data_IF_723750048341
#
_entry.id   IF_723750048341
#
_cell.length_a   1.000
_cell.length_b   1.000
_cell.length_c   1.000
_cell.angle_alpha   90.00
_cell.angle_beta   90.00
_cell.angle_gamma   90.00
#
_symmetry.space_group_name_H-M   'P 1'
#
loop_
_entity.id
_entity.type
_entity.pdbx_description
1 polymer ?
#
# COMPACT_ATOMS: atom_id res chain seq x y z
N UNK A 1 5.05 24.57 11.76
CA UNK A 1 5.44 23.83 10.31
C UNK A 1 4.59 24.57 9.12
N UNK A 2 5.08 24.42 8.08
CA UNK A 2 4.04 24.37 6.89
C UNK A 2 3.65 23.08 6.83
N UNK A 3 2.13 22.40 6.57
CA UNK A 3 2.25 21.38 6.23
C UNK A 3 2.28 21.45 4.83
N UNK A 4 3.42 20.80 4.08
CA UNK A 4 3.71 20.39 2.46
C UNK A 4 3.79 19.39 2.51
N UNK A 5 2.90 18.95 1.13
CA UNK A 5 3.03 17.44 0.58
C UNK A 5 4.42 17.23 -0.80
N UNK A 6 5.20 16.61 -0.71
CA UNK A 6 5.91 16.62 -1.81
C UNK A 6 5.05 16.54 -3.24
N UNK A 7 5.21 16.98 -4.16
CA UNK A 7 4.18 16.80 -5.40
C UNK A 7 4.29 15.93 -6.17
N UNK A 8 2.69 15.41 -6.35
CA UNK A 8 2.28 13.93 -6.86
C UNK A 8 2.53 13.65 -8.57
N UNK A 9 3.17 13.88 -8.97
CA UNK A 9 3.10 13.91 -10.38
C UNK A 9 1.73 13.66 -10.98
N UNK A 10 1.34 14.16 -11.94
CA UNK A 10 -0.13 14.47 -12.46
C UNK A 10 -1.13 14.74 -11.62
N UNK A 11 -0.65 14.99 -10.28
CA UNK A 11 -1.62 16.34 -9.14
C UNK A 11 -1.43 17.74 -9.15
N UNK A 12 -2.60 18.18 -8.86
CA UNK A 12 -2.82 19.87 -8.35
C UNK A 12 -2.81 19.36 -7.30
N UNK A 13 -2.29 20.12 -6.33
CA UNK A 13 -2.60 20.05 -4.76
C UNK A 13 -3.12 21.34 -4.28
N UNK A 14 -3.55 21.13 -2.97
CA UNK A 14 -4.60 22.68 -3.28
C UNK A 14 -4.45 22.27 -1.38
N UNK A 15 -4.12 22.98 -0.06
CA UNK A 15 -3.94 23.16 0.83
C UNK A 15 -4.99 23.94 1.46
N UNK A 16 -5.67 23.16 2.50
CA UNK A 16 -6.79 24.19 3.12
C UNK A 16 -5.72 25.00 4.10
N UNK A 17 -7.01 26.13 5.01
CA UNK A 17 -6.44 27.08 5.80
C UNK A 17 -6.06 26.18 6.78
N UNK A 18 -5.30 26.78 8.22
CA UNK A 18 -5.53 25.84 9.13
C UNK A 18 -6.93 26.00 9.98
N UNK A 19 -7.58 25.33 10.36
CA UNK A 19 -8.55 25.02 11.41
C UNK A 19 -8.69 24.43 12.44
N UNK A 20 -8.31 24.54 14.01
CA UNK A 20 -8.58 23.91 14.92
C UNK A 20 -7.59 23.12 14.79
N UNK A 21 -6.14 23.18 14.46
CA UNK A 21 -5.26 22.24 14.07
C UNK A 21 -4.85 21.89 13.14
N UNK A 22 -6.63 21.34 12.86
CA UNK A 22 -5.99 20.49 11.53
C UNK A 22 -5.93 21.44 9.86
N UNK A 23 -5.29 20.64 8.76
CA UNK A 23 -5.12 21.29 7.57
C UNK A 23 -5.17 19.81 6.68
N UNK A 24 -6.31 19.87 5.59
CA UNK A 24 -6.63 19.31 4.66
C UNK A 24 -5.71 19.95 3.47
N UNK A 25 -5.02 18.15 3.13
CA UNK A 25 -4.66 18.57 1.63
C UNK A 25 -5.42 17.82 0.28
N UNK A 26 -5.72 18.90 -0.68
CA UNK A 26 -6.31 18.07 -1.84
C UNK A 26 -5.68 17.98 -3.40
N UNK A 27 -5.80 16.88 -3.52
CA UNK A 27 -4.80 16.48 -4.82
C UNK A 27 -5.96 15.93 -5.66
N UNK A 28 -6.19 17.29 -6.92
CA UNK A 28 -6.51 16.99 -8.28
C UNK A 28 -6.28 16.31 -9.51
N UNK A 29 -6.57 15.35 -10.01
CA UNK A 29 -6.23 15.22 -11.21
C UNK A 29 -7.19 15.26 -12.18
N UNK A 30 -6.86 15.39 -13.66
CA UNK A 30 -7.42 15.91 -14.72
C UNK A 30 -7.60 14.59 -15.53
N UNK A 31 -8.39 13.11 -15.71
CA UNK A 31 -7.78 12.41 -16.57
C UNK A 31 -7.40 12.50 -18.08
N UNK A 32 -6.54 11.97 -18.41
CA UNK A 32 -5.63 11.93 -20.26
C UNK A 32 -7.02 11.68 -20.69
N UNK A 33 -7.43 12.17 -21.72
CA UNK A 33 -8.76 11.48 -22.45
C UNK A 33 -7.71 11.30 -24.08
N UNK A 34 -8.35 10.40 -24.78
CA UNK A 34 -8.10 9.93 -26.30
C UNK A 34 -9.73 9.99 -26.89
N UNK A 35 -9.25 9.85 -28.30
CA UNK A 35 -10.28 9.44 -29.18
C UNK A 35 -10.12 8.08 -30.16
N UNK A 36 -10.92 7.57 -30.73
CA UNK A 36 -11.16 6.86 -31.82
C UNK A 36 -11.94 7.26 -32.74
N UNK A 37 -11.63 7.31 -34.24
CA UNK A 37 -11.93 7.49 -35.35
C UNK A 37 -11.50 6.49 -36.64
N UNK A 38 -12.91 6.64 -37.16
CA UNK A 38 -12.45 5.75 -38.72
C UNK A 38 -13.21 5.93 -39.29
N UNK A 39 -12.89 5.13 -40.91
CA UNK A 39 -14.08 5.11 -42.12
C UNK A 39 -14.89 3.83 -42.04
N UNK A 40 -16.15 4.30 -42.61
CA UNK A 40 -16.61 3.12 -43.49
C UNK A 40 -16.35 2.77 -44.87
N UNK A 41 -16.03 1.46 -45.49
CA UNK A 41 -15.30 1.61 -46.97
C UNK A 41 -16.69 0.59 -47.33
N UNK A 42 -17.22 0.58 -48.45
CA UNK A 42 -17.87 0.02 -49.18
C UNK A 42 -16.66 -0.54 -50.52
N UNK A 43 -17.07 -2.22 -50.59
CA UNK A 43 -16.58 -3.08 -51.25
C UNK A 43 -17.67 -3.49 -52.38
N UNK A 44 -18.89 -3.17 -53.23
CA UNK A 44 -19.87 -3.31 -53.82
C UNK A 44 -19.96 -2.63 -54.83
N UNK A 45 -18.74 -2.51 -55.62
CA UNK A 45 -19.51 -1.96 -56.93
C UNK A 45 -19.87 -0.67 -57.48
N UNK A 46 -19.50 0.41 -56.37
CA UNK A 46 -20.33 1.39 -56.20
C UNK A 46 -21.96 1.05 -56.31
N UNK A 47 -22.55 0.27 -55.34
CA UNK A 47 -23.68 -0.34 -55.01
C UNK A 47 -24.44 -0.62 -56.29
N UNK A 48 -24.10 -1.21 -56.92
CA UNK A 48 -24.46 -1.41 -58.45
C UNK A 48 -25.90 -2.44 -58.08
N UNK A 49 -25.84 -2.95 -57.17
CA UNK A 49 -27.17 -4.29 -56.95
C UNK A 49 -27.84 -3.50 -55.98
N UNK A 50 -27.94 -2.02 -55.67
CA UNK A 50 -29.00 -1.10 -54.85
C UNK A 50 -28.98 -2.07 -53.55
N UNK A 51 -28.13 -2.80 -52.72
CA UNK A 51 -28.04 -3.50 -51.34
C UNK A 51 -27.59 -2.94 -49.90
N UNK A 52 -26.60 -2.06 -50.99
CA UNK A 52 -26.04 -1.39 -49.48
C UNK A 52 -27.22 -0.39 -48.78
N UNK A 53 -27.12 -1.14 -47.01
CA UNK A 53 -28.11 -0.63 -46.15
C UNK A 53 -28.08 1.32 -45.78
N UNK A 54 -28.84 1.67 -45.57
CA UNK A 54 -28.64 3.38 -45.46
C UNK A 54 -27.75 3.65 -44.01
N UNK A 55 -27.58 3.01 -43.64
CA UNK A 55 -26.72 3.44 -41.83
C UNK A 55 -26.15 1.67 -41.53
N UNK A 56 -25.22 1.94 -40.82
CA UNK A 56 -24.41 0.57 -39.76
C UNK A 56 -24.57 1.66 -38.11
N UNK A 57 -24.47 0.11 -37.61
CA UNK A 57 -24.00 0.77 -36.20
C UNK A 57 -22.45 0.15 -36.29
N UNK A 58 -21.79 1.24 -35.53
CA UNK A 58 -20.56 0.91 -34.83
C UNK A 58 -20.48 0.80 -33.54
N UNK A 59 -20.03 -0.19 -32.77
CA UNK A 59 -19.69 -0.17 -31.29
C UNK A 59 -18.03 0.22 -31.31
N UNK A 60 -18.25 0.82 -30.36
CA UNK A 60 -16.36 0.88 -29.27
C UNK A 60 -16.60 -0.23 -27.85
N UNK A 61 -14.88 -0.82 -28.00
CA UNK A 61 -14.93 -2.16 -27.22
C UNK A 61 -13.85 -1.57 -26.24
N UNK A 62 -14.04 -1.60 -25.22
CA UNK A 62 -12.34 -1.24 -24.31
C UNK A 62 -11.92 -2.27 -23.48
N UNK A 63 -10.52 -2.68 -23.76
CA UNK A 63 -10.17 -4.49 -23.25
C UNK A 63 -10.48 -5.44 -23.45
N UNK A 64 -11.70 -5.38 -25.03
CA UNK A 64 -12.16 -6.74 -25.70
C UNK A 64 -13.47 -6.15 -25.05
N UNK A 65 -14.04 -5.63 -24.44
CA UNK A 65 -15.22 -5.44 -23.60
C UNK A 65 -16.18 -4.21 -24.19
N UNK A 66 -17.01 -4.53 -24.06
CA UNK A 66 -18.56 -3.33 -25.26
C UNK A 66 -18.48 -2.35 -23.89
N UNK A 67 -18.36 -1.12 -24.69
CA UNK A 67 -18.05 0.43 -23.62
C UNK A 67 -19.72 0.80 -23.50
N UNK A 68 -20.79 0.10 -24.13
CA UNK A 68 -22.27 0.65 -24.58
C UNK A 68 -22.00 1.84 -25.50
N UNK A 69 -21.11 2.04 -25.84
CA UNK A 69 -20.89 3.64 -26.55
C UNK A 69 -21.24 3.26 -27.96
N UNK A 70 -22.37 3.70 -28.87
CA UNK A 70 -22.26 3.00 -29.98
C UNK A 70 -22.46 4.40 -30.99
N UNK A 71 -21.65 4.47 -32.12
CA UNK A 71 -22.31 5.17 -33.89
C UNK A 71 -22.98 4.77 -34.61
N UNK A 72 -23.80 6.19 -35.22
CA UNK A 72 -24.94 5.39 -36.28
C UNK A 72 -24.09 6.63 -37.63
N UNK A 73 -23.62 5.21 -38.45
CA UNK A 73 -22.40 5.62 -39.54
C UNK A 73 -23.77 5.69 -40.64
N UNK A 74 -23.63 6.62 -41.64
CA UNK A 74 -24.48 7.07 -42.77
C UNK A 74 -23.91 7.77 -44.14
N UNK A 75 -24.28 7.86 -45.14
CA UNK A 75 -23.95 8.15 -46.28
C UNK A 75 -24.12 10.26 -45.48
N UNK A 76 -24.74 10.57 -45.33
CA UNK A 76 -24.87 12.15 -44.45
C UNK A 76 -23.14 12.51 -43.75
N UNK A 77 -22.89 11.43 -43.02
CA UNK A 77 -21.58 11.58 -42.24
C UNK A 77 -20.57 11.41 -42.83
N UNK A 78 -20.55 11.08 -44.38
CA UNK A 78 -19.74 10.69 -45.31
C UNK A 78 -18.68 9.05 -44.88
N UNK A 79 -19.88 8.53 -44.02
CA UNK A 79 -19.24 7.34 -43.99
C UNK A 79 -17.88 7.41 -43.47
N UNK A 80 -18.26 8.32 -41.79
CA UNK A 80 -17.26 8.65 -40.76
C UNK A 80 -17.67 8.62 -39.75
N UNK A 81 -16.97 7.88 -38.50
CA UNK A 81 -17.26 7.92 -37.35
C UNK A 81 -16.16 8.27 -36.28
N UNK A 82 -16.27 8.68 -34.85
CA UNK A 82 -15.61 9.10 -34.18
C UNK A 82 -16.32 9.06 -32.62
N UNK A 83 -15.81 8.51 -31.72
CA UNK A 83 -15.48 8.35 -30.18
C UNK A 83 -14.94 8.97 -29.45
N UNK A 84 -15.40 10.53 -28.80
CA UNK A 84 -14.33 11.02 -28.42
C UNK A 84 -14.69 10.85 -26.18
N UNK A 85 -13.50 11.86 -25.96
CA UNK A 85 -13.85 12.03 -24.23
C UNK A 85 -13.35 9.95 -23.85
N UNK A 86 -13.16 9.73 -24.21
CA UNK A 86 -12.15 8.49 -24.04
C UNK A 86 -11.38 8.42 -23.03
N UNK A 87 -11.64 7.37 -21.60
CA UNK A 87 -10.35 7.29 -20.61
C UNK A 87 -8.61 7.31 -21.69
N UNK A 88 -8.00 7.31 -21.53
CA UNK A 88 -6.75 6.96 -22.02
C UNK A 88 -5.83 5.70 -21.22
N UNK A 89 -6.26 6.06 -19.39
CA UNK A 89 -6.11 4.90 -18.94
C UNK A 89 -7.08 4.66 -17.51
N UNK A 90 -6.96 3.46 -17.58
CA UNK A 90 -7.56 2.69 -16.30
C UNK A 90 -7.06 2.30 -15.34
N UNK A 91 -6.87 2.62 -13.65
CA UNK A 91 -5.86 2.23 -13.13
C UNK A 91 -4.48 2.11 -13.31
N UNK A 92 -4.04 3.19 -13.67
CA UNK A 92 -2.88 3.61 -14.39
C UNK A 92 -2.23 3.16 -15.65
N UNK A 93 -3.07 2.25 -16.34
CA UNK A 93 -2.64 1.39 -17.42
C UNK A 93 -3.65 2.19 -18.87
N UNK A 94 -2.84 1.85 -20.26
CA UNK A 94 -3.37 2.21 -20.95
C UNK A 94 -4.22 1.36 -21.69
N UNK A 95 -5.19 1.71 -21.85
CA UNK A 95 -6.66 1.31 -22.57
C UNK A 95 -6.77 0.61 -23.55
N UNK A 96 -6.80 -0.40 -24.70
CA UNK A 96 -6.71 -0.73 -25.45
C UNK A 96 -8.08 -0.93 -26.35
N UNK A 97 -8.63 0.31 -26.86
CA UNK A 97 -9.49 0.52 -27.87
C UNK A 97 -9.66 -0.22 -28.87
N UNK A 98 -10.77 -1.06 -29.35
CA UNK A 98 -11.11 -1.36 -30.84
C UNK A 98 -12.48 -1.41 -31.15
N UNK A 99 -12.96 -1.35 -32.28
CA UNK A 99 -13.90 -1.47 -33.07
C UNK A 99 -14.95 -2.57 -33.57
N UNK A 100 -16.14 -3.00 -32.92
CA UNK A 100 -16.82 -3.83 -34.01
C UNK A 100 -18.50 -3.17 -34.69
N UNK A 101 -18.53 -4.08 -35.56
CA UNK A 101 -19.81 -3.32 -36.55
C UNK A 101 -21.22 -4.34 -35.95
N UNK A 102 -21.81 -3.94 -36.23
CA UNK A 102 -23.58 -4.67 -36.51
C UNK A 102 -23.67 -5.70 -37.74
N UNK A 103 -23.48 -7.18 -37.60
CA UNK A 103 -23.60 -7.55 -38.80
C UNK A 103 -24.55 -6.90 -39.80
N UNK A 104 -24.27 -6.62 -40.97
CA UNK A 104 -24.69 -6.61 -42.38
C UNK A 104 -25.08 -7.48 -42.94
N UNK A 105 -26.24 -7.71 -43.39
CA UNK A 105 -26.97 -8.85 -44.09
C UNK A 105 -25.92 -8.97 -45.65
N UNK A 106 -25.86 -10.01 -45.75
CA UNK A 106 -25.07 -10.29 -47.31
C UNK A 106 -23.78 -9.33 -47.97
N UNK A 107 -23.22 -8.94 -46.31
CA UNK A 107 -21.57 -8.59 -46.84
C UNK A 107 -21.12 -9.19 -45.87
N UNK A 108 -19.58 -9.00 -45.88
CA UNK A 108 -18.20 -9.86 -45.06
C UNK A 108 -17.69 -8.30 -44.43
N UNK A 109 -17.81 -8.51 -43.42
CA UNK A 109 -16.76 -7.65 -42.92
C UNK A 109 -15.59 -7.73 -42.65
N UNK A 110 -14.56 -6.63 -42.78
CA UNK A 110 -13.35 -6.65 -42.15
C UNK A 110 -12.82 -5.16 -41.63
N UNK A 111 -11.93 -5.95 -40.86
CA UNK A 111 -10.79 -4.31 -40.51
C UNK A 111 -9.46 -4.33 -40.44
N UNK A 112 -9.11 -2.81 -40.76
CA UNK A 112 -7.60 -2.29 -40.68
C UNK A 112 -7.32 -1.18 -39.83
N UNK A 113 -7.05 -1.66 -38.79
CA UNK A 113 -7.09 -0.36 -37.51
C UNK A 113 -8.64 -0.38 -36.88
N UNK A 114 -9.30 0.85 -37.54
CA UNK A 114 -9.85 1.36 -36.73
C UNK A 114 -11.17 1.61 -38.11
N UNK A 115 -10.56 1.07 -39.45
CA UNK A 115 -11.19 1.35 -40.66
C UNK A 115 -11.90 0.13 -40.78
N UNK A 116 -13.61 0.20 -40.85
CA UNK A 116 -14.29 -0.94 -41.81
C UNK A 116 -14.60 -1.03 -42.85
N UNK A 117 -14.08 -2.52 -43.71
CA UNK A 117 -14.74 -2.30 -45.22
C UNK A 117 -15.78 -3.66 -44.89
N UNK A 118 -16.41 -3.50 -45.48
CA UNK A 118 -17.92 -4.16 -46.24
C UNK A 118 -17.74 -4.87 -47.76
N UNK A 119 -17.77 -6.19 -47.47
CA UNK A 119 -17.50 -6.52 -49.17
C UNK A 119 -19.03 -7.19 -49.73
N UNK A 120 -19.60 -6.63 -50.57
CA UNK A 120 -20.72 -6.96 -51.16
C UNK A 120 -20.55 -8.94 -51.49
N UNK A 121 -21.70 -9.73 -50.78
CA UNK A 121 -21.13 -10.74 -51.32
C UNK A 121 -22.17 -11.87 -51.11
N UNK A 122 -23.56 -11.82 -52.01
CA UNK A 122 -24.90 -12.32 -51.58
C UNK A 122 -24.65 -13.76 -50.98
N UNK A 123 -25.80 -13.95 -49.60
CA UNK A 123 -25.49 -15.23 -49.13
C UNK A 123 -24.15 -15.51 -48.16
N UNK A 124 -23.63 -14.48 -47.69
CA UNK A 124 -22.49 -14.71 -47.42
C UNK A 124 -22.36 -13.57 -46.06
N UNK A 125 -21.49 -13.95 -44.77
CA UNK A 125 -21.07 -13.77 -43.61
C UNK A 125 -20.36 -13.67 -43.06
N UNK A 126 -20.17 -13.01 -42.10
CA UNK A 126 -18.15 -12.73 -41.27
C UNK A 126 -18.78 -13.19 -39.75
N UNK A 127 -17.67 -14.17 -39.24
CA UNK A 127 -18.04 -13.95 -37.73
C UNK A 127 -16.46 -13.40 -37.01
N UNK A 128 -16.88 -12.51 -36.05
CA UNK A 128 -15.50 -11.42 -34.88
C UNK A 128 -15.51 -12.38 -33.93
N UNK A 129 -14.29 -12.74 -33.49
CA UNK A 129 -14.00 -13.20 -32.05
C UNK A 129 -13.36 -12.08 -31.76
N UNK A 130 -13.32 -11.80 -30.23
CA UNK A 130 -12.69 -10.43 -29.51
C UNK A 130 -12.00 -11.45 -28.20
N UNK A 131 -10.61 -11.47 -27.80
CA UNK A 131 -10.83 -12.06 -26.71
C UNK A 131 -10.15 -11.00 -25.39
N UNK A 132 -11.00 -11.34 -24.22
CA UNK A 132 -10.62 -10.09 -22.96
C UNK A 132 -9.61 -10.82 -22.05
N UNK A 133 -9.44 -9.92 -21.73
CA UNK A 133 -8.59 -10.71 -20.01
C UNK A 133 -8.89 -9.98 -18.93
N UNK A 134 -9.87 -10.80 -18.07
CA UNK A 134 -10.19 -10.26 -16.43
C UNK A 134 -8.91 -11.02 -15.59
N UNK A 135 -7.61 -9.96 -15.72
CA UNK A 135 -6.92 -10.96 -14.97
C UNK A 135 -5.95 -9.66 -13.83
N UNK A 136 -6.67 -8.50 -13.72
CA UNK A 136 -6.19 -7.36 -13.24
C UNK A 136 -4.53 -6.92 -13.91
N UNK A 137 -5.13 -6.75 -15.08
CA UNK A 137 -3.90 -6.75 -16.53
C UNK A 137 -2.63 -7.48 -16.32
N UNK A 138 -2.60 -8.77 -16.21
CA UNK A 138 -1.91 -9.52 -15.58
C UNK A 138 -0.72 -9.38 -15.00
N UNK A 139 -1.61 -8.84 -13.69
CA UNK A 139 -0.63 -8.70 -12.46
C UNK A 139 0.68 -9.68 -12.55
N UNK A 140 -0.06 -10.81 -11.96
CA UNK A 140 1.11 -12.07 -12.14
C UNK A 140 1.83 -12.57 -13.27
N UNK A 141 1.57 -11.92 -14.28
CA UNK A 141 2.50 -12.09 -15.57
C UNK A 141 2.40 -13.18 -16.29
N UNK A 142 1.24 -13.95 -15.59
CA UNK A 142 0.69 -15.32 -16.17
C UNK A 142 0.35 -15.89 -17.66
N UNK A 143 -0.65 -14.50 -18.39
CA UNK A 143 -1.21 -14.44 -19.25
C UNK A 143 -0.32 -14.85 -20.29
N UNK A 144 -0.63 -15.85 -21.06
CA UNK A 144 -0.21 -16.27 -22.78
C UNK A 144 0.08 -15.82 -23.64
N UNK A 145 1.12 -15.65 -24.61
CA UNK A 145 1.41 -14.46 -25.70
C UNK A 145 0.17 -14.56 -26.41
N UNK A 146 -0.28 -16.10 -26.87
CA UNK A 146 -1.21 -16.60 -27.71
C UNK A 146 -2.45 -17.27 -27.04
N UNK A 147 -3.42 -17.23 -27.59
CA UNK A 147 -4.26 -18.20 -27.30
C UNK A 147 -5.17 -19.19 -28.86
N UNK A 148 -5.68 -20.32 -29.11
CA UNK A 148 -6.06 -20.65 -30.18
C UNK A 148 -7.66 -20.88 -30.07
N UNK A 149 -8.48 -19.92 -31.05
CA UNK A 149 -10.04 -20.47 -31.19
C UNK A 149 -10.32 -21.06 -32.39
N UNK A 150 -11.17 -21.65 -31.98
CA UNK A 150 -11.91 -22.53 -33.38
C UNK A 150 -13.20 -22.26 -33.99
N UNK A 151 -13.86 -21.80 -35.09
CA UNK A 151 -15.16 -21.79 -35.20
C UNK A 151 -15.98 -23.07 -35.62
N UNK A 152 -16.96 -22.98 -35.19
CA UNK A 152 -18.01 -23.70 -35.68
C UNK A 152 -18.78 -23.45 -36.82
N UNK A 153 -19.46 -24.31 -37.44
CA UNK A 153 -20.74 -24.37 -38.50
C UNK A 153 -21.76 -25.47 -37.87
N UNK A 154 -22.51 -25.41 -37.48
CA UNK A 154 -23.88 -26.36 -37.20
C UNK A 154 -22.90 -27.63 -36.62
N UNK A 155 -22.74 -27.28 -35.52
CA UNK A 155 -21.44 -27.91 -34.08
C UNK A 155 -20.15 -29.24 -34.73
N UNK A 156 -20.17 -28.05 -36.63
CA UNK A 156 -18.87 -29.00 -36.96
C UNK A 156 -17.52 -27.73 -37.15
N UNK A 157 -16.28 -28.52 -37.02
CA UNK A 157 -15.35 -27.35 -37.42
C UNK A 157 -15.19 -26.89 -38.24
N UNK A 158 -15.24 -25.24 -38.89
CA UNK A 158 -14.73 -24.67 -39.92
C UNK A 158 -13.37 -24.58 -39.65
N UNK A 159 -12.66 -24.91 -41.06
CA UNK A 159 -11.00 -24.51 -41.23
C UNK A 159 -10.10 -25.46 -39.79
N UNK A 160 -8.93 -24.33 -39.65
CA UNK A 160 -7.96 -24.90 -38.68
C UNK A 160 -8.29 -23.76 -37.33
N UNK A 161 -7.59 -24.21 -36.11
CA UNK A 161 -7.66 -23.13 -35.59
C UNK A 161 -6.81 -22.00 -35.55
N UNK A 162 -7.21 -20.94 -35.38
CA UNK A 162 -6.30 -19.29 -35.29
C UNK A 162 -5.98 -19.76 -34.08
N UNK A 163 -4.32 -18.65 -34.05
CA UNK A 163 -4.17 -18.00 -32.99
C UNK A 163 -4.78 -16.66 -33.08
N UNK A 164 -4.76 -15.96 -31.70
CA UNK A 164 -5.25 -14.92 -31.39
C UNK A 164 -4.18 -14.15 -30.08
N UNK A 165 -3.60 -13.05 -30.89
CA UNK A 165 -2.32 -12.56 -30.20
C UNK A 165 -2.34 -10.91 -29.53
N UNK A 166 -1.98 -10.75 -28.65
CA UNK A 166 -1.34 -8.86 -28.51
C UNK A 166 -1.69 -8.09 -29.72
N UNK A 167 -0.70 -9.02 -30.59
CA UNK A 167 -0.43 -8.31 -32.44
C UNK A 167 -1.48 -8.16 -32.74
N UNK A 168 -2.67 -8.37 -32.62
CA UNK A 168 -3.91 -8.62 -33.54
C UNK A 168 -4.69 -7.95 -32.45
N UNK A 169 -4.43 -7.31 -31.81
CA UNK A 169 -5.08 -6.69 -30.34
C UNK A 169 -6.25 -7.54 -29.78
N UNK A 170 -6.14 -8.90 -29.82
CA UNK A 170 -6.56 -9.81 -29.41
C UNK A 170 -7.72 -9.99 -30.15
N UNK A 171 -8.30 -9.80 -31.89
CA UNK A 171 -9.14 -10.21 -32.07
C UNK A 171 -8.86 -10.92 -33.55
N UNK A 172 -10.20 -11.60 -34.17
CA UNK A 172 -10.09 -12.36 -35.28
C UNK A 172 -10.81 -12.25 -36.11
N UNK A 173 -11.48 -12.20 -37.38
CA UNK A 173 -12.33 -12.15 -38.08
C UNK A 173 -12.55 -13.33 -39.50
N UNK A 174 -13.07 -14.40 -39.08
CA UNK A 174 -13.54 -15.51 -40.74
C UNK A 174 -14.64 -14.51 -41.31
N UNK A 175 -14.31 -14.06 -42.44
CA UNK A 175 -15.14 -13.96 -43.54
C UNK A 175 -15.24 -14.19 -44.45
N UNK A 176 -16.49 -14.35 -45.68
CA UNK A 176 -16.69 -15.26 -46.67
C UNK A 176 -17.48 -16.37 -46.15
N UNK A 177 -18.20 -16.71 -45.45
CA UNK A 177 -18.74 -17.67 -44.32
C UNK A 177 -19.88 -17.82 -45.44
N UNK A 178 -20.60 -19.41 -45.66
CA UNK A 178 -21.95 -18.83 -45.59
C UNK A 178 -23.51 -18.44 -44.76
N UNK A 179 -24.01 -17.63 -45.47
CA UNK A 179 -25.09 -17.47 -43.80
C UNK A 179 -25.90 -18.90 -43.86
N UNK A 180 -26.14 -19.60 -45.19
CA UNK A 180 -26.96 -20.49 -44.91
C UNK A 180 -26.59 -21.78 -45.82
N UNK A 181 -27.07 -22.64 -45.09
CA UNK A 181 -26.89 -24.23 -45.62
C UNK A 181 -28.19 -24.97 -46.25
N UNK A 182 -28.25 -25.01 -47.84
CA UNK A 182 -29.77 -26.03 -47.97
C UNK A 182 -30.70 -24.97 -47.90
N UNK A 183 -30.89 -23.55 -47.82
CA UNK A 183 -31.72 -22.92 -47.46
C UNK A 183 -32.19 -22.38 -45.83
N UNK A 184 -31.47 -23.53 -44.82
CA UNK A 184 -31.99 -22.82 -43.65
C UNK A 184 -30.42 -22.11 -42.98
N UNK A 185 -30.71 -21.21 -42.37
CA UNK A 185 -29.67 -20.38 -41.68
C UNK A 185 -28.26 -21.17 -40.53
N UNK A 186 -27.25 -21.40 -41.16
CA UNK A 186 -26.08 -22.28 -40.29
C UNK A 186 -25.95 -20.98 -39.25
N UNK A 187 -25.59 -22.30 -37.97
CA UNK A 187 -25.64 -21.84 -36.73
C UNK A 187 -24.01 -21.76 -36.47
N UNK A 188 -23.55 -20.62 -36.27
CA UNK A 188 -22.26 -20.03 -35.73
C UNK A 188 -21.72 -20.25 -34.74
N UNK A 189 -20.93 -21.23 -33.78
CA UNK A 189 -20.08 -20.66 -32.55
C UNK A 189 -18.74 -21.00 -32.35
N UNK A 190 -17.86 -20.26 -31.35
CA UNK A 190 -16.82 -20.07 -31.00
C UNK A 190 -16.28 -20.58 -29.97
N UNK A 191 -15.22 -21.37 -30.16
CA UNK A 191 -14.40 -22.18 -29.00
C UNK A 191 -12.87 -21.59 -28.88
N UNK A 192 -12.58 -21.44 -27.40
CA UNK A 192 -11.46 -21.21 -27.00
C UNK A 192 -11.15 -22.84 -26.99
N UNK A 193 -9.68 -22.98 -27.53
CA UNK A 193 -9.67 -24.79 -27.61
C UNK A 193 -8.16 -25.12 -26.78
N UNK A 194 -8.75 -25.50 -25.59
CA UNK A 194 -7.84 -26.14 -24.42
C UNK A 194 -8.05 -25.52 -23.27
N UNK A 195 -7.09 -25.60 -22.45
CA UNK A 195 -7.28 -24.33 -21.19
C UNK A 195 -6.37 -24.07 -20.85
N UNK A 196 -6.08 -22.73 -20.54
CA UNK A 196 -4.95 -22.26 -19.76
C UNK A 196 -5.10 -21.95 -17.94
N UNK A 197 -3.61 -22.46 -17.89
CA UNK A 197 -3.70 -22.52 -16.56
C UNK A 197 -3.52 -21.64 -15.84
N UNK A 198 -4.36 -21.54 -14.47
CA UNK A 198 -4.41 -20.44 -13.65
C UNK A 198 -5.81 -19.67 -14.16
N UNK A 199 -6.63 -19.73 -15.28
CA UNK A 199 -7.67 -19.12 -15.90
C UNK A 199 -9.32 -19.89 -15.77
N UNK A 200 -10.25 -18.96 -15.70
CA UNK A 200 -11.54 -19.91 -16.22
C UNK A 200 -11.76 -19.21 -17.06
N UNK A 201 -12.08 -19.68 -18.46
CA UNK A 201 -13.12 -19.35 -19.86
C UNK A 201 -14.56 -18.86 -19.52
N UNK A 202 -15.00 -18.02 -20.01
CA UNK A 202 -16.36 -17.69 -20.62
C UNK A 202 -16.44 -17.36 -21.88
N UNK A 203 -17.24 -18.38 -22.83
CA UNK A 203 -18.01 -17.49 -24.05
C UNK A 203 -19.20 -16.85 -24.35
N UNK A 204 -18.99 -15.97 -24.85
CA UNK A 204 -20.23 -14.92 -24.57
C UNK A 204 -21.30 -15.70 -25.64
N UNK A 205 -22.31 -15.69 -25.92
CA UNK A 205 -22.80 -15.41 -27.27
C UNK A 205 -22.24 -14.65 -28.42
N UNK A 206 -22.80 -15.29 -29.56
CA UNK A 206 -22.86 -14.46 -30.98
C UNK A 206 -23.81 -13.29 -30.71
N UNK A 207 -23.80 -12.29 -31.05
CA UNK A 207 -24.52 -10.98 -30.79
C UNK A 207 -23.44 -10.45 -31.74
N UNK A 208 -24.51 -9.99 -32.77
CA UNK A 208 -24.23 -8.99 -34.24
C UNK A 208 -23.24 -9.13 -34.88
N UNK A 209 -22.71 -10.71 -35.32
CA UNK A 209 -21.61 -11.09 -35.59
C UNK A 209 -20.48 -11.36 -34.45
N UNK A 210 -20.62 -11.06 -33.92
CA UNK A 210 -19.02 -10.96 -32.88
C UNK A 210 -19.39 -11.95 -31.40
N UNK A 211 -18.26 -12.65 -31.34
CA UNK A 211 -18.59 -13.06 -29.68
C UNK A 211 -17.22 -12.83 -29.02
N UNK A 212 -17.28 -12.39 -27.72
CA UNK A 212 -16.19 -12.23 -26.82
C UNK A 212 -16.60 -13.31 -25.87
N UNK A 213 -14.68 -13.64 -26.11
CA UNK A 213 -14.28 -15.13 -25.03
C UNK A 213 -13.44 -14.02 -24.27
N UNK A 214 -13.68 -14.76 -22.46
CA UNK A 214 -13.45 -13.67 -21.42
C UNK A 214 -12.32 -15.13 -21.08
N UNK A 215 -11.11 -14.67 -20.42
CA UNK A 215 -10.37 -15.69 -19.35
C UNK A 215 -10.09 -14.51 -18.44
N UNK A 216 -10.71 -15.42 -17.27
CA UNK A 216 -10.52 -14.75 -15.50
C UNK A 216 -9.33 -15.42 -15.01
N UNK A 217 -8.79 -14.64 -14.53
CA UNK A 217 -7.72 -15.17 -13.36
C UNK A 217 -7.80 -14.24 -12.01
N UNK A 218 -8.04 -14.64 -10.63
CA UNK A 218 -7.92 -13.41 -9.74
C UNK A 218 -6.15 -14.04 -9.19
N UNK A 219 -6.03 -12.60 -8.82
CA UNK A 219 -4.42 -12.67 -8.41
C UNK A 219 -3.83 -13.00 -7.52
N UNK A 220 -3.01 -13.33 -7.09
CA UNK A 220 -2.60 -13.58 -5.78
C UNK A 220 -2.27 -12.73 -4.62
N UNK A 221 -2.76 -12.42 -3.24
CA UNK A 221 -2.77 -11.69 -2.58
C UNK A 221 -1.91 -12.04 -1.21
N UNK A 222 -0.68 -11.00 -0.42
CA UNK A 222 -0.28 -11.75 0.75
C UNK A 222 -0.97 -10.88 1.79
N UNK A 223 -0.71 -11.08 2.89
CA UNK A 223 -0.69 -9.94 4.04
C UNK A 223 0.55 -9.77 5.01
N UNK A 224 1.21 -8.51 5.18
CA UNK A 224 2.57 -8.72 6.06
C UNK A 224 2.31 -8.15 7.39
N UNK A 225 2.39 -8.88 8.37
CA UNK A 225 2.13 -8.72 9.64
C UNK A 225 3.97 -8.85 10.63
N UNK A 226 3.61 -7.47 11.43
CA UNK A 226 4.51 -7.16 12.34
C UNK A 226 4.49 -6.78 13.40
N UNK A 227 5.35 -6.63 15.08
CA UNK A 227 5.23 -6.60 15.90
C UNK A 227 6.20 -5.51 16.18
N UNK A 228 5.55 -4.51 17.39
CA UNK A 228 6.59 -3.68 18.03
C UNK A 228 6.99 -3.97 19.20
N UNK A 229 8.05 -4.29 19.86
CA UNK A 229 8.87 -3.75 20.85
C UNK A 229 9.10 -2.77 21.32
N UNK A 230 9.40 -2.38 22.50
CA UNK A 230 10.38 -1.28 23.59
C UNK A 230 10.74 -2.07 24.54
N UNK A 231 12.08 -1.48 24.16
CA UNK A 231 13.54 -1.90 25.06
C UNK A 231 13.74 -0.39 25.58
N UNK A 232 12.91 0.20 27.05
CA UNK A 232 13.21 0.93 27.24
C UNK A 232 12.93 1.25 29.05
N UNK A 233 13.52 0.12 29.71
CA UNK A 233 13.12 -0.28 31.10
C UNK A 233 11.52 0.08 31.70
N UNK A 234 10.47 -0.78 30.88
CA UNK A 234 9.24 -0.38 30.70
C UNK A 234 9.01 1.08 30.78
N UNK A 235 9.47 1.92 29.99
CA UNK A 235 9.22 2.90 30.16
C UNK A 235 9.60 3.86 31.57
N UNK A 236 10.68 3.63 32.29
CA UNK A 236 10.71 3.93 33.12
C UNK A 236 10.90 5.58 33.15
N UNK A 237 11.25 6.00 32.31
CA UNK A 237 11.21 7.99 31.97
C UNK A 237 10.38 8.62 31.59
N UNK A 238 9.31 7.37 30.87
CA UNK A 238 7.58 8.47 30.98
C UNK A 238 7.75 8.78 29.43
N UNK A 239 8.87 8.46 28.64
CA UNK A 239 8.99 8.91 26.97
C UNK A 239 8.44 8.44 26.11
N UNK A 240 8.45 7.09 26.53
CA UNK A 240 7.00 6.29 25.17
C UNK A 240 6.10 6.73 24.74
N UNK A 241 6.04 7.27 23.14
CA UNK A 241 4.70 7.71 22.68
C UNK A 241 3.51 7.02 23.03
N UNK A 242 2.32 7.57 22.60
CA UNK A 242 1.30 6.34 22.54
C UNK A 242 1.08 5.87 21.48
N UNK A 243 1.73 6.01 20.59
CA UNK A 243 1.74 5.10 18.92
C UNK A 243 2.54 5.73 18.29
N UNK A 244 2.74 5.35 17.17
CA UNK A 244 3.92 5.00 15.82
C UNK A 244 2.99 5.14 14.79
N UNK A 245 3.59 5.38 13.71
CA UNK A 245 3.83 5.47 12.48
C UNK A 245 4.34 4.67 11.69
N UNK A 246 4.00 3.13 11.26
CA UNK A 246 4.61 1.93 10.62
C UNK A 246 3.83 2.65 9.00
N UNK A 247 5.02 2.36 7.90
CA UNK A 247 4.61 2.81 6.53
C UNK A 247 5.22 1.46 5.96
N UNK A 248 4.08 0.97 4.76
CA UNK A 248 4.46 -0.21 3.94
C UNK A 248 5.53 0.14 2.82
N UNK A 249 6.30 -0.29 2.89
CA UNK A 249 7.13 -0.67 1.28
C UNK A 249 7.35 -2.01 -0.09
N UNK A 250 7.19 -1.35 -0.88
CA UNK A 250 7.15 -2.46 -1.96
C UNK A 250 8.41 -2.15 -2.82
N UNK A 251 8.91 -3.29 -3.46
CA UNK A 251 10.16 -3.12 -3.76
C UNK A 251 11.60 -2.04 -3.44
N UNK A 252 11.27 -1.49 -2.46
CA UNK A 252 12.02 -0.39 -2.05
C UNK A 252 11.39 1.47 -2.25
N UNK A 253 10.58 1.15 -2.95
CA UNK A 253 9.61 2.36 -2.68
C UNK A 253 8.16 2.59 -1.73
N UNK A 254 7.77 3.55 -1.24
CA UNK A 254 6.41 3.93 -0.76
C UNK A 254 5.70 3.63 -1.11
N UNK A 255 4.46 3.13 -0.32
CA UNK A 255 3.18 2.46 -1.00
C UNK A 255 2.24 3.46 -1.05
N UNK A 256 2.69 3.95 0.65
CA UNK A 256 1.94 5.14 0.71
C UNK A 256 0.70 4.56 1.35
N UNK A 257 0.75 3.22 1.80
CA UNK A 257 0.06 2.37 3.10
C UNK A 257 0.87 2.94 4.48
N UNK A 258 0.16 3.10 5.49
CA UNK A 258 0.46 3.03 6.71
C UNK A 258 -0.41 2.64 8.02
N UNK A 259 0.28 2.15 9.06
CA UNK A 259 -0.92 1.64 10.23
C UNK A 259 -0.14 2.20 11.14
N UNK A 260 -1.18 3.00 12.09
CA UNK A 260 -1.10 3.80 13.61
C UNK A 260 -0.91 2.55 14.61
N UNK A 261 0.22 2.56 14.80
CA UNK A 261 0.63 1.05 16.07
C UNK A 261 0.12 1.88 17.43
N UNK A 262 -0.23 1.13 18.30
CA UNK A 262 -0.67 1.51 20.12
C UNK A 262 -1.06 0.38 21.02
N UNK A 263 -0.93 0.79 21.90
CA UNK A 263 -1.00 -0.63 23.14
C UNK A 263 -2.71 -0.98 22.86
N UNK A 264 -3.31 -0.47 22.05
CA UNK A 264 -4.81 -0.69 21.71
C UNK A 264 -4.89 -2.00 21.20
N UNK A 265 -3.84 -1.71 20.41
CA UNK A 265 -3.39 -2.91 19.26
C UNK A 265 -2.23 -4.32 19.81
N UNK A 266 -1.96 -3.78 21.18
CA UNK A 266 -1.13 -4.61 21.43
C UNK A 266 0.46 -4.57 20.89
N UNK A 267 0.69 -3.35 20.18
CA UNK A 267 1.60 -3.00 19.39
C UNK A 267 1.99 -4.18 18.05
N UNK A 268 0.81 -4.80 17.89
CA UNK A 268 0.95 -5.54 16.54
C UNK A 268 0.27 -4.34 15.54
N UNK A 269 0.69 -5.33 14.01
CA UNK A 269 0.17 -4.44 12.57
C UNK A 269 -0.02 -5.46 11.92
N UNK A 270 -0.79 -5.21 10.89
CA UNK A 270 -1.48 -6.42 9.33
C UNK A 270 -1.67 -5.34 8.39
N UNK A 271 -0.52 -5.54 7.52
CA UNK A 271 -1.25 -4.78 6.09
C UNK A 271 -2.12 -6.23 5.12
N UNK A 272 -2.98 -5.96 4.85
CA UNK A 272 -4.01 -7.04 4.04
C UNK A 272 -4.07 -6.57 2.66
N UNK A 273 -4.59 -7.48 1.65
CA UNK A 273 -4.66 -7.48 0.24
C UNK A 273 -3.67 -6.97 -0.29
N UNK A 274 -2.07 -7.16 -0.37
CA UNK A 274 -1.27 -7.14 -0.81
C UNK A 274 -1.13 -7.74 -2.03
N UNK A 275 -0.66 -6.98 -3.43
CA UNK A 275 -0.20 -7.86 -4.77
C UNK A 275 0.98 -9.20 -4.46
N UNK A 276 0.88 -10.19 -4.50
CA UNK A 276 1.92 -11.24 -4.57
C UNK A 276 3.31 -10.59 -5.21
N UNK A 277 2.47 -10.35 -7.26
CA UNK A 277 3.46 -9.65 -8.01
C UNK A 277 2.83 -8.62 -8.62
N UNK A 278 3.77 -7.99 -9.16
CA UNK A 278 3.96 -7.12 -10.12
C UNK A 278 4.40 -7.02 -11.20
N UNK A 279 3.59 -7.27 -12.36
CA UNK A 279 4.50 -7.41 -13.88
C UNK A 279 5.04 -9.15 -13.97
N UNK A 280 4.55 -10.30 -13.31
CA UNK A 280 5.10 -11.30 -12.99
C UNK A 280 6.64 -11.10 -12.08
N UNK A 281 6.81 -10.43 -11.69
CA UNK A 281 8.24 -10.27 -10.76
C UNK A 281 7.30 -10.29 -9.41
N UNK A 282 7.81 -11.40 -8.45
CA UNK A 282 7.80 -11.04 -7.13
C UNK A 282 7.77 -10.14 -6.38
N UNK A 283 6.53 -9.08 -5.27
CA UNK A 283 7.11 -7.98 -4.75
C UNK A 283 7.81 -8.09 -3.32
N UNK A 284 8.71 -7.20 -3.20
CA UNK A 284 9.94 -7.45 -2.14
C UNK A 284 9.27 -6.68 -1.21
N UNK A 285 8.61 -6.63 0.05
CA UNK A 285 7.85 -5.73 0.70
C UNK A 285 9.02 -5.58 2.07
N UNK A 286 9.17 -4.77 2.73
CA UNK A 286 9.68 -4.19 3.71
C UNK A 286 8.79 -3.09 4.42
N UNK A 287 9.32 -2.66 5.65
CA UNK A 287 8.61 -1.64 6.73
C UNK A 287 9.51 -0.83 7.27
N UNK A 288 9.22 0.61 6.92
CA UNK A 288 9.90 1.79 8.35
C UNK A 288 8.76 2.02 9.33
N UNK A 289 9.53 2.68 9.93
CA UNK A 289 8.87 3.66 11.22
C UNK A 289 9.56 5.46 10.85
N UNK A 290 8.33 6.06 11.74
CA UNK A 290 8.50 7.23 11.68
C UNK A 290 9.42 7.69 12.50
N UNK A 291 10.33 8.48 12.73
CA UNK A 291 11.61 8.83 13.72
C UNK A 291 10.29 9.11 15.02
N UNK A 292 10.79 7.92 16.01
CA UNK A 292 10.62 8.34 17.41
C UNK A 292 11.49 9.08 18.51
N UNK A 293 11.41 10.42 18.94
CA UNK A 293 12.59 10.75 19.48
C UNK A 293 13.01 10.48 20.50
N UNK A 294 14.30 10.79 21.02
CA UNK A 294 14.71 9.50 22.35
C UNK A 294 14.88 8.35 22.02
N UNK A 295 14.72 7.61 21.03
CA UNK A 295 14.77 6.09 20.48
C UNK A 295 15.79 6.03 19.26
N UNK A 296 16.44 4.59 19.27
CA UNK A 296 17.12 4.17 17.93
C UNK A 296 16.09 3.09 17.34
N UNK A 297 15.95 3.14 16.18
CA UNK A 297 14.86 2.10 15.67
C UNK A 297 16.00 0.66 15.19
N UNK A 298 15.32 -0.51 15.45
CA UNK A 298 16.00 -1.38 14.61
C UNK A 298 14.85 -2.40 14.27
N UNK A 299 15.04 -2.52 13.04
CA UNK A 299 13.90 -3.66 11.85
C UNK A 299 14.28 -4.97 11.70
N UNK A 300 13.73 -5.82 11.95
CA UNK A 300 14.28 -7.37 11.75
C UNK A 300 13.19 -8.33 10.86
N UNK A 301 13.13 -7.94 9.69
CA UNK A 301 12.36 -8.47 9.03
C UNK A 301 10.91 -7.64 9.01
N UNK A 302 9.66 -7.91 9.97
CA UNK A 302 8.63 -6.82 10.35
C UNK A 302 8.53 -5.87 11.58
N UNK A 303 9.41 -6.89 12.51
CA UNK A 303 9.50 -6.41 13.67
C UNK A 303 10.24 -5.23 13.62
N UNK A 304 10.14 -4.54 14.81
CA UNK A 304 10.24 -3.11 15.06
C UNK A 304 10.71 -3.07 16.53
N UNK A 305 12.02 -2.68 16.77
CA UNK A 305 12.68 -2.76 18.02
C UNK A 305 13.15 -1.10 18.18
N UNK A 306 11.96 -0.65 19.24
CA UNK A 306 12.64 0.95 19.69
C UNK A 306 13.57 0.61 21.28
N UNK A 307 14.88 1.30 20.65
CA UNK A 307 15.60 0.89 22.37
C UNK A 307 16.11 2.93 22.76
N UNK A 308 15.49 2.64 24.36
CA UNK A 308 15.78 4.18 24.63
C UNK A 308 16.50 3.63 26.16
N UNK A 309 18.00 4.53 26.23
CA UNK A 309 18.88 4.09 27.01
C UNK A 309 18.42 5.28 28.53
N UNK A 310 17.70 4.65 29.26
CA UNK A 310 17.03 5.61 31.02
C UNK A 310 18.24 6.22 31.36
N UNK A 311 17.61 7.52 32.14
CA UNK A 311 18.39 8.84 32.32
C UNK A 311 19.19 8.03 33.81
N UNK A 312 20.18 8.52 34.32
CA UNK A 312 20.67 8.38 35.50
C UNK A 312 21.46 9.45 36.35
N UNK A 313 21.48 9.24 37.50
CA UNK A 313 21.72 10.33 38.51
C UNK A 313 23.30 9.77 39.72
N UNK A 314 23.45 10.62 40.19
CA UNK A 314 24.55 10.37 41.36
C UNK A 314 24.48 11.63 42.53
N UNK A 315 24.04 10.97 43.48
CA UNK A 315 24.18 11.66 44.81
C UNK A 315 25.62 11.62 45.61
N UNK A 316 25.94 12.40 45.70
CA UNK A 316 27.30 12.86 47.27
C UNK A 316 26.78 13.89 47.76
N UNK A 317 27.66 13.71 48.70
CA UNK A 317 27.34 14.22 50.12
C UNK A 317 28.54 14.62 51.09
N UNK A 318 28.55 15.22 52.29
CA UNK A 318 29.73 15.61 53.21
C UNK A 318 29.16 15.16 54.37
N UNK A 319 30.23 14.85 55.61
CA UNK A 319 29.40 14.60 57.38
C UNK A 319 30.71 15.25 57.45
N UNK A 320 29.82 16.44 58.04
CA UNK A 320 30.02 17.51 59.58
C UNK A 320 30.49 17.31 61.19
N UNK A 321 31.11 17.30 61.44
CA UNK A 321 31.27 17.03 62.75
C UNK A 321 31.39 18.70 63.53
N UNK A 322 30.18 18.60 64.52
CA UNK A 322 29.98 20.14 65.19
C UNK A 322 30.64 19.36 66.82
N UNK A 323 31.99 19.19 67.40
CA UNK A 323 31.89 18.48 68.14
C UNK A 323 33.44 18.94 69.04
N UNK A 324 33.95 20.67 68.61
CA UNK A 324 35.29 20.61 69.04
C UNK A 324 36.19 19.90 68.85
N UNK A 325 36.49 19.58 67.62
CA UNK A 325 37.37 18.38 67.01
C UNK A 325 37.38 17.48 68.03
N UNK A 326 36.54 16.63 68.57
CA UNK A 326 35.99 15.62 68.98
C UNK A 326 36.77 15.69 70.78
N UNK A 327 36.56 16.74 71.50
CA UNK A 327 37.00 17.17 72.24
C UNK A 327 37.02 15.97 73.63
N UNK A 328 35.69 15.36 73.86
CA UNK A 328 35.10 14.26 74.61
C UNK A 328 35.56 13.35 73.83
N UNK A 329 35.64 12.88 72.62
CA UNK A 329 36.08 11.52 72.90
C UNK A 329 35.19 10.72 72.54
N UNK A 330 34.38 11.20 72.13
CA UNK A 330 32.91 10.22 71.84
C UNK A 330 32.49 10.33 70.49
N UNK A 331 33.54 10.89 69.56
CA UNK A 331 33.05 11.10 67.74
C UNK A 331 33.62 9.11 67.59
N UNK A 332 32.11 8.45 66.73
CA UNK A 332 32.60 7.53 66.43
C UNK A 332 33.73 7.15 65.36
N UNK A 333 33.82 6.04 65.08
CA UNK A 333 34.70 5.92 63.60
C UNK A 333 34.12 5.65 62.71
N UNK A 334 32.89 5.22 62.53
CA UNK A 334 32.02 5.44 61.47
C UNK A 334 30.73 5.82 61.13
N UNK A 335 29.84 6.09 60.32
CA UNK A 335 28.49 6.35 60.20
C UNK A 335 27.91 5.81 59.71
N UNK A 336 26.77 5.08 58.85
CA UNK A 336 25.48 4.74 57.97
C UNK A 336 24.89 5.44 57.56
N UNK A 337 25.13 5.79 56.37
CA UNK A 337 23.69 6.73 55.57
C UNK A 337 23.45 5.63 54.44
N UNK A 338 22.26 6.01 54.71
CA UNK A 338 20.97 5.18 54.17
C UNK A 338 20.48 6.14 53.20
N UNK A 339 19.73 5.74 51.42
CA UNK A 339 19.64 6.71 50.77
C UNK A 339 17.89 6.38 50.66
N UNK A 340 16.79 7.38 50.79
CA UNK A 340 15.97 7.16 50.25
C UNK A 340 15.76 7.72 48.85
N UNK A 341 14.36 7.03 48.00
CA UNK A 341 13.73 7.51 47.22
C UNK A 341 12.49 7.71 46.96
N UNK A 342 11.69 9.17 46.85
CA UNK A 342 10.51 9.17 47.43
C UNK A 342 10.51 9.22 48.76
N UNK A 343 10.97 9.47 49.75
CA UNK A 343 10.78 9.02 51.16
C UNK A 343 10.68 7.65 51.58
N UNK A 344 11.27 6.86 50.66
CA UNK A 344 11.04 5.43 51.27
C UNK A 344 12.62 5.13 51.29
N UNK A 345 12.82 3.96 51.80
CA UNK A 345 14.08 3.53 52.34
C UNK A 345 14.68 2.50 50.61
N UNK A 346 15.59 2.94 50.12
CA UNK A 346 15.93 2.25 49.24
C UNK A 346 16.70 0.75 49.55
N UNK A 347 17.25 0.79 50.54
CA UNK A 347 18.45 -0.91 50.78
C UNK A 347 19.62 0.00 50.65
N UNK A 348 20.14 0.69 49.58
CA UNK A 348 21.42 1.11 49.41
C UNK A 348 22.02 2.33 50.76
N UNK A 349 22.90 1.68 51.33
CA UNK A 349 23.70 1.88 52.60
C UNK A 349 25.22 2.79 52.17
N UNK A 350 25.66 3.37 52.72
CA UNK A 350 27.31 3.99 52.31
C UNK A 350 27.70 3.65 53.76
N UNK A 351 28.92 3.37 54.73
CA UNK A 351 29.44 3.37 55.58
C UNK A 351 30.47 4.39 55.23
N UNK A 352 30.67 5.28 56.17
CA UNK A 352 31.51 6.62 55.93
C UNK A 352 32.76 7.01 57.05
N UNK A 353 33.74 7.07 56.80
CA UNK A 353 34.55 7.44 57.80
C UNK A 353 35.63 8.27 57.36
N UNK A 354 36.56 8.40 58.58
CA UNK A 354 37.74 9.44 58.20
C UNK A 354 38.72 9.18 57.05
N UNK A 355 39.28 7.62 56.57
CA UNK A 355 39.76 7.70 55.77
C UNK A 355 38.98 7.45 54.54
N UNK A 356 37.52 7.92 54.09
CA UNK A 356 36.84 8.83 53.52
C UNK A 356 37.02 10.16 53.02
N UNK A 357 37.30 10.71 54.01
CA UNK A 357 37.81 12.50 54.79
C UNK A 357 36.02 12.54 54.47
N UNK A 358 35.44 11.98 55.13
CA UNK A 358 33.84 12.00 55.29
C UNK A 358 33.43 12.27 54.25
N UNK A 359 32.98 11.89 53.18
CA UNK A 359 32.67 12.13 52.11
C UNK A 359 32.44 10.64 51.85
N UNK A 360 30.47 10.76 51.39
CA UNK A 360 30.39 9.76 50.17
C UNK A 360 29.14 9.56 48.83
N UNK A 361 28.95 8.92 48.15
CA UNK A 361 28.49 8.77 46.80
C UNK A 361 27.73 7.69 46.43
N UNK A 362 26.66 7.60 46.07
CA UNK A 362 25.77 6.53 45.20
C UNK A 362 25.07 7.23 43.70
N UNK A 363 25.93 6.05 42.98
CA UNK A 363 25.72 6.06 41.82
C UNK A 363 25.08 5.45 40.59
N UNK A 364 24.46 5.55 39.60
CA UNK A 364 23.34 4.87 38.74
C UNK A 364 22.19 4.42 39.55
N UNK A 365 21.74 5.83 39.98
CA UNK A 365 20.67 6.03 40.35
C UNK A 365 19.97 6.41 39.02
N UNK A 366 17.89 5.55 39.20
CA UNK A 366 17.25 6.21 38.32
C UNK A 366 16.93 7.72 38.54
N UNK A 367 16.92 8.86 37.25
CA UNK A 367 16.57 9.82 37.94
C UNK A 367 15.00 10.23 37.49
N UNK A 368 14.31 9.08 36.96
CA UNK A 368 12.83 9.07 36.96
C UNK A 368 11.79 7.38 37.41
N UNK A 369 11.07 7.32 37.88
CA UNK A 369 10.34 6.39 38.10
C UNK A 369 9.10 6.76 37.64
N UNK A 370 8.59 5.82 36.60
CA UNK A 370 6.99 6.04 35.97
C UNK A 370 6.72 7.52 35.86
N UNK A 371 7.70 7.83 34.49
CA UNK A 371 7.83 9.09 33.85
C UNK A 371 8.05 10.53 35.51
N UNK A 372 7.89 10.31 36.26
CA UNK A 372 8.46 11.13 37.62
C UNK A 372 9.51 10.90 37.95
N UNK A 373 10.07 12.39 37.76
CA UNK A 373 11.87 12.82 38.58
C UNK A 373 11.55 12.17 39.89
N UNK A 374 12.18 11.39 40.42
CA UNK A 374 12.63 10.79 41.97
C UNK A 374 13.26 11.33 42.45
N UNK A 375 12.52 11.67 43.89
CA UNK A 375 13.51 12.57 45.03
C UNK A 375 14.42 11.93 45.68
N UNK A 376 15.53 12.07 45.53
CA UNK A 376 16.10 11.58 46.32
C UNK A 376 16.67 12.20 48.03
N UNK A 377 16.86 11.88 48.72
CA UNK A 377 16.80 12.10 50.21
C UNK A 377 18.32 11.33 50.98
N UNK A 378 18.56 11.44 51.97
CA UNK A 378 19.54 10.72 52.75
C UNK A 378 19.31 10.91 54.18
N UNK A 379 18.90 9.86 55.29
CA UNK A 379 19.55 9.86 56.69
C UNK A 379 20.54 9.25 57.16
N UNK A 380 20.95 9.61 58.55
CA UNK A 380 22.13 9.11 59.05
C UNK A 380 21.05 7.71 60.25
N UNK A 381 22.10 6.65 60.85
CA UNK A 381 21.48 5.76 61.53
C UNK A 381 21.73 6.90 63.16
N UNK A 382 21.11 6.37 63.82
CA UNK A 382 21.12 7.46 65.00
C UNK A 382 22.68 7.04 65.57
N UNK A 383 23.13 8.56 66.06
CA UNK A 383 24.76 8.38 66.46
C UNK A 383 24.77 8.90 68.06
N UNK A 384 24.59 7.74 69.00
CA UNK A 384 24.56 8.43 70.44
C UNK A 384 25.40 9.33 70.88
N UNK A 385 24.66 10.50 71.86
CA UNK A 385 25.57 11.52 71.96
C UNK A 385 25.16 13.09 71.09
N UNK A 386 25.25 12.40 69.72
CA UNK A 386 24.76 13.64 68.81
C UNK A 386 23.10 13.85 68.43
N UNK A 387 22.92 15.22 67.98
CA UNK A 387 21.54 15.59 67.14
C UNK A 387 22.53 15.71 65.72
N UNK A 388 21.75 14.95 64.90
CA UNK A 388 21.58 14.94 63.07
C UNK A 388 20.96 16.09 62.72
N UNK A 389 21.51 16.90 61.91
CA UNK A 389 20.79 17.96 60.87
C UNK A 389 21.14 17.56 59.58
N UNK A 390 20.58 17.49 58.52
CA UNK A 390 20.50 17.01 57.34
C UNK A 390 20.19 18.39 56.07
N UNK A 391 21.30 18.93 55.44
CA UNK A 391 20.99 20.21 54.52
C UNK A 391 21.22 19.51 53.32
N UNK A 392 20.20 19.27 52.12
CA UNK A 392 20.30 18.76 51.47
C UNK A 392 20.92 17.34 51.05
N UNK A 393 22.10 16.99 51.28
CA UNK A 393 22.56 15.74 50.85
C UNK A 393 24.13 15.72 51.64
N UNK A 394 24.26 17.14 52.61
CA UNK A 394 25.33 17.25 53.99
C UNK A 394 24.53 17.11 55.04
N UNK A 395 25.34 16.10 56.34
CA UNK A 395 24.99 15.61 57.48
C UNK A 395 25.96 16.34 58.40
N UNK A 396 25.55 17.44 59.21
CA UNK A 396 26.05 17.61 60.31
C UNK A 396 25.83 16.66 61.72
N UNK A 397 26.49 16.56 62.34
CA UNK A 397 26.01 16.01 63.67
C UNK A 397 26.88 17.21 64.87
N UNK A 398 25.62 17.17 65.53
CA UNK A 398 26.31 18.30 66.57
C UNK A 398 26.47 17.50 68.07
N UNK A 399 27.22 18.01 68.88
CA UNK A 399 27.75 17.52 70.16
C UNK A 399 27.72 18.81 71.35
N UNK A 400 26.58 18.81 71.79
CA UNK A 400 26.84 19.82 73.37
C UNK A 400 27.16 18.94 74.40
N UNK A 401 28.37 19.16 74.76
CA UNK A 401 29.11 19.12 76.13
C UNK A 401 28.29 18.79 77.18
N UNK A 402 28.44 18.08 78.55
CA UNK A 402 27.61 18.30 79.47
C UNK A 402 28.31 19.22 80.47
N UNK A 403 27.57 20.37 80.82
CA UNK A 403 28.05 21.05 81.96
C UNK A 403 28.52 20.34 83.03
N UNK A 404 29.66 20.29 83.33
CA UNK A 404 30.04 19.23 84.75
C UNK A 404 30.51 20.67 85.54
#
# INVERSE_FOLDING_TARGET
SVVEEDAVAGYTSATSPLISGNVTITNSHIPTVTQVSGKKIWNDANNQDGKRPTEITVNLLADGIATGKKVTVTEANGWTYEFTDLPEFKDGQKIVYTVIEDAVTDYTTTYKDFDITNSYQPGKTSITVIKAWDDAKNQDGIRPDSIQVQLYADGQKVGAAVDVTAASNWTYTWSDLDAKANGQDIVYTVEEVGTIDGYTTTVGQLISGSVTIINKHIPNLVSISGTKTWNDADNQDGVRPSEIVVNLLADGQPTGQTMTVNEASNWAYTFTNLPEFKAGQKIVYSVTEEAVPGYTTDINGFDITNTHTPSLVSISGTKTWNDANNQDGVRPAEIIVNLLADGVATGQTKIVTAADNWTYEFTDLPEFKDGQKIVYSVTEEAVPGYTTDINGFDITNNHTPSLV
#
